data_IF_601869958849
#
_entry.id   IF_601869958849
#
_cell.length_a   1.000
_cell.length_b   1.000
_cell.length_c   1.000
_cell.angle_alpha   90.00
_cell.angle_beta   90.00
_cell.angle_gamma   90.00
#
_symmetry.space_group_name_H-M   'P 1'
#
loop_
_entity.id
_entity.type
_entity.pdbx_description
1 polymer ?
#
# COMPACT_ATOMS: atom_id res chain seq x y z
N UNK A 1 -1.85 -22.53 34.83
CA UNK A 1 -0.59 -22.27 34.32
C UNK A 1 0.02 -23.43 33.54
N UNK A 2 -0.40 -24.57 33.52
CA UNK A 2 -0.08 -25.79 32.98
C UNK A 2 -0.17 -25.94 30.80
N UNK A 3 -2.36 -25.13 31.64
CA UNK A 3 -2.52 -25.11 30.15
C UNK A 3 -2.16 -24.52 28.61
N UNK A 4 -1.57 -23.22 29.76
CA UNK A 4 -1.18 -22.34 28.55
C UNK A 4 0.28 -22.17 28.45
N UNK A 5 1.24 -23.17 29.26
CA UNK A 5 2.66 -23.74 28.30
C UNK A 5 2.28 -24.70 27.54
N UNK A 6 1.52 -25.27 27.58
CA UNK A 6 0.88 -26.51 26.30
C UNK A 6 0.84 -25.61 24.86
N UNK A 7 -0.21 -24.61 25.49
CA UNK A 7 -0.86 -24.12 24.30
C UNK A 7 0.45 -23.18 23.33
N UNK A 8 0.85 -22.52 24.46
CA UNK A 8 2.35 -21.58 23.88
C UNK A 8 3.62 -22.93 22.88
N UNK A 9 3.57 -23.90 23.80
CA UNK A 9 4.39 -25.03 23.43
C UNK A 9 3.67 -25.45 21.97
N UNK A 10 2.47 -25.14 21.53
CA UNK A 10 2.10 -25.82 20.32
C UNK A 10 2.59 -25.32 19.50
N UNK A 11 1.89 -23.82 19.70
CA UNK A 11 2.02 -22.78 18.36
C UNK A 11 3.21 -22.61 17.99
N UNK A 12 4.48 -22.66 19.47
CA UNK A 12 5.74 -22.48 18.72
C UNK A 12 5.79 -23.49 17.27
N UNK A 13 5.61 -24.63 17.68
CA UNK A 13 6.13 -26.18 17.69
C UNK A 13 4.82 -26.13 15.93
N UNK A 14 3.88 -25.93 15.63
CA UNK A 14 3.67 -25.42 14.71
C UNK A 14 4.04 -24.27 13.65
N UNK A 15 4.30 -23.51 14.44
CA UNK A 15 5.00 -22.14 13.78
C UNK A 15 6.36 -22.41 13.54
N UNK A 16 7.15 -23.59 13.57
CA UNK A 16 8.41 -24.00 13.02
C UNK A 16 9.04 -23.35 14.14
N UNK A 17 9.03 -22.82 15.12
CA UNK A 17 10.13 -22.12 16.40
C UNK A 17 10.85 -23.30 17.22
N UNK A 18 11.92 -23.11 17.80
CA UNK A 18 12.60 -23.69 18.78
C UNK A 18 11.48 -23.59 20.21
N UNK A 19 10.98 -24.29 20.60
CA UNK A 19 10.15 -24.42 21.77
C UNK A 19 10.12 -24.44 22.60
N UNK A 20 11.76 -24.73 23.20
CA UNK A 20 12.71 -24.74 24.31
C UNK A 20 13.38 -23.64 24.43
N UNK A 21 13.42 -22.55 23.68
CA UNK A 21 13.99 -21.48 23.71
C UNK A 21 12.74 -20.31 24.00
N UNK A 22 12.91 -19.57 25.46
CA UNK A 22 11.98 -19.14 25.78
C UNK A 22 12.14 -17.33 26.10
N UNK A 23 14.13 -17.13 25.97
CA UNK A 23 14.54 -15.95 26.45
C UNK A 23 14.86 -15.13 25.18
N UNK A 24 14.72 -15.72 24.10
CA UNK A 24 15.00 -15.00 22.33
C UNK A 24 13.79 -14.72 21.91
N UNK A 25 13.33 -13.56 21.20
CA UNK A 25 12.17 -13.18 20.19
C UNK A 25 12.17 -13.91 19.41
N UNK A 26 11.14 -14.39 18.93
CA UNK A 26 11.27 -15.17 17.71
C UNK A 26 9.88 -15.22 16.65
N UNK A 27 9.90 -15.46 15.39
CA UNK A 27 9.04 -15.27 14.72
C UNK A 27 8.96 -16.41 13.90
N UNK A 28 7.52 -17.27 13.29
CA UNK A 28 7.21 -18.14 12.88
C UNK A 28 6.05 -18.06 12.69
N UNK A 29 5.35 -18.83 11.95
CA UNK A 29 3.86 -19.15 10.79
C UNK A 29 3.52 -20.55 10.42
N UNK A 30 2.42 -20.89 10.47
CA UNK A 30 1.78 -21.96 10.08
C UNK A 30 0.45 -21.65 9.57
N UNK A 31 -0.16 -22.45 8.85
CA UNK A 31 -1.87 -22.42 8.14
C UNK A 31 -2.60 -23.34 8.50
N UNK A 32 -3.33 -23.26 8.42
CA UNK A 32 -4.63 -23.70 9.09
C UNK A 32 -5.80 -24.19 8.00
N UNK A 33 -6.73 -24.58 8.06
CA UNK A 33 -8.09 -24.72 6.88
C UNK A 33 -9.21 -24.63 7.54
N UNK A 34 -10.00 -23.22 7.99
CA UNK A 34 -11.57 -22.95 8.45
C UNK A 34 -12.37 -22.73 7.82
N UNK A 35 -13.33 -23.35 7.66
CA UNK A 35 -14.56 -23.42 7.07
C UNK A 35 -14.04 -23.30 5.47
N UNK A 36 -12.99 -24.34 5.02
CA UNK A 36 -12.66 -24.19 3.41
C UNK A 36 -12.13 -22.98 3.13
N UNK A 37 -11.73 -22.45 4.13
CA UNK A 37 -10.81 -21.36 3.54
C UNK A 37 -9.16 -21.40 4.18
N UNK A 38 -8.23 -21.27 3.68
CA UNK A 38 -6.89 -20.95 4.38
C UNK A 38 -6.35 -20.15 4.80
N UNK A 39 -6.50 -20.08 6.35
CA UNK A 39 -5.87 -18.81 6.96
C UNK A 39 -4.43 -19.34 7.32
N UNK A 40 -3.32 -18.40 6.86
CA UNK A 40 -1.76 -18.17 7.03
C UNK A 40 -2.00 -17.19 8.33
N UNK A 41 -1.16 -17.51 9.41
CA UNK A 41 -1.44 -17.40 11.01
C UNK A 41 0.53 -17.13 11.07
N UNK A 42 0.69 -15.67 10.79
CA UNK A 42 1.88 -15.41 11.72
C UNK A 42 2.15 -15.13 12.99
N UNK A 43 3.36 -15.84 13.57
CA UNK A 43 3.39 -16.34 15.45
C UNK A 43 4.33 -14.86 15.79
N UNK A 44 4.20 -13.94 16.29
CA UNK A 44 5.66 -13.58 17.03
C UNK A 44 5.34 -14.39 18.83
N UNK A 45 6.81 -14.57 19.33
CA UNK A 45 6.84 -14.82 20.48
C UNK A 45 8.21 -14.49 20.84
N UNK A 46 7.63 -14.06 22.37
CA UNK A 46 8.87 -13.33 22.90
C UNK A 46 8.68 -13.16 24.92
N UNK A 47 10.04 -12.73 25.23
CA UNK A 47 10.31 -13.35 26.19
C UNK A 47 9.29 -12.22 27.46
N UNK A 48 8.66 -12.92 28.22
CA UNK A 48 7.78 -11.90 29.01
C UNK A 48 8.43 -11.77 30.67
N UNK A 49 8.10 -10.91 31.92
CA UNK A 49 8.48 -11.00 32.91
C UNK A 49 8.15 -12.05 33.93
N UNK A 50 8.75 -12.56 34.57
CA UNK A 50 8.12 -13.67 35.50
C UNK A 50 8.15 -15.14 34.57
N UNK A 51 9.43 -15.50 33.81
CA UNK A 51 9.47 -16.84 32.89
C UNK A 51 8.36 -17.14 32.58
N UNK A 52 7.36 -15.56 31.31
CA UNK A 52 6.21 -15.87 31.07
C UNK A 52 7.00 -16.02 29.69
N UNK A 53 6.20 -16.12 28.29
CA UNK A 53 6.09 -15.89 26.68
C UNK A 53 5.03 -15.16 26.67
N UNK A 54 5.31 -13.85 25.95
CA UNK A 54 3.87 -13.34 24.44
C UNK A 54 3.83 -13.54 23.56
N UNK A 55 2.86 -14.59 23.58
CA UNK A 55 2.52 -14.93 21.77
C UNK A 55 1.45 -13.90 21.52
N UNK A 56 1.85 -12.82 19.94
CA UNK A 56 1.48 -12.61 18.93
C UNK A 56 1.11 -13.16 17.84
N UNK A 57 -0.28 -13.45 17.89
CA UNK A 57 -0.89 -13.52 16.66
C UNK A 57 -1.50 -12.98 15.34
N UNK A 58 -1.41 -13.06 14.04
CA UNK A 58 -1.76 -12.14 13.02
C UNK A 58 -2.52 -13.34 12.24
N UNK A 59 -3.90 -13.20 12.09
CA UNK A 59 -4.18 -13.84 11.55
C UNK A 59 -4.70 -12.97 9.89
N UNK A 60 -4.22 -14.01 8.65
CA UNK A 60 -3.89 -13.72 7.14
C UNK A 60 -4.95 -14.73 6.63
N UNK A 61 -5.96 -14.03 6.13
CA UNK A 61 -7.46 -14.91 5.01
C UNK A 61 -6.87 -14.70 3.98
N UNK A 62 -6.69 -15.20 3.21
CA UNK A 62 -6.55 -15.29 1.86
C UNK A 62 -7.04 -15.27 0.64
N UNK A 63 -8.47 -15.34 1.01
CA UNK A 63 -9.70 -14.93 0.19
C UNK A 63 -10.13 -13.45 0.84
N UNK A 64 -9.50 -12.67 1.80
CA UNK A 64 -10.09 -11.44 1.93
C UNK A 64 -8.96 -10.38 0.97
N UNK A 65 -8.26 -10.91 0.37
CA UNK A 65 -7.72 -10.43 -1.11
C UNK A 65 -8.63 -9.74 -1.79
N UNK A 66 -8.73 -8.76 -1.77
CA UNK A 66 -9.81 -8.08 -3.02
C UNK A 66 -9.11 -7.69 -4.10
N UNK A 67 -10.39 -8.14 -5.12
CA UNK A 67 -9.52 -7.76 -6.30
C UNK A 67 -9.39 -6.89 -6.84
N UNK A 68 -8.25 -6.58 -8.66
CA UNK A 68 -8.07 -5.14 -8.58
C UNK A 68 -9.38 -4.54 -8.70
N UNK A 69 -9.86 -4.77 -9.95
CA UNK A 69 -11.49 -4.50 -10.09
C UNK A 69 -12.42 -3.88 -8.81
N UNK A 70 -12.39 -4.46 -7.39
CA UNK A 70 -12.89 -4.16 -6.47
C UNK A 70 -12.34 -2.91 -5.92
N UNK A 71 -10.77 -2.85 -6.02
CA UNK A 71 -10.40 -1.90 -5.26
C UNK A 71 -10.53 -0.89 -5.46
N UNK A 72 -10.51 -1.09 -7.46
CA UNK A 72 -10.38 -0.15 -8.01
C UNK A 72 -12.00 0.72 -8.44
N UNK A 73 -12.91 0.01 -7.87
CA UNK A 73 -14.28 0.19 -8.49
C UNK A 73 -14.70 1.67 -7.86
N UNK A 74 -14.35 2.92 -7.36
CA UNK A 74 -14.56 3.70 -7.33
C UNK A 74 -13.26 4.90 -7.65
N UNK A 75 -12.20 4.37 -8.14
CA UNK A 75 -11.20 4.99 -9.49
C UNK A 75 -11.17 4.19 -10.16
N UNK A 76 -11.77 4.51 -11.49
CA UNK A 76 -11.84 3.79 -12.21
C UNK A 76 -10.16 3.74 -13.39
N UNK A 77 -10.48 5.05 -13.30
CA UNK A 77 -9.36 6.27 -14.34
C UNK A 77 -7.96 6.05 -13.44
N UNK A 78 -7.41 5.47 -12.49
CA UNK A 78 -6.46 5.14 -11.66
C UNK A 78 -6.52 3.95 -11.64
N UNK A 79 -7.59 2.80 -11.24
CA UNK A 79 -7.18 1.07 -12.22
C UNK A 79 -7.27 1.39 -13.33
N UNK A 80 -7.55 1.99 -14.64
CA UNK A 80 -7.45 1.98 -16.02
C UNK A 80 -6.08 2.43 -15.88
N UNK A 81 -5.44 3.50 -15.57
CA UNK A 81 -3.87 4.03 -15.77
C UNK A 81 -3.09 2.87 -15.51
N UNK A 82 -3.31 2.53 -14.14
CA UNK A 82 -2.44 0.83 -13.52
C UNK A 82 -2.65 -0.28 -14.65
N UNK A 83 -3.86 -0.67 -14.79
CA UNK A 83 -3.98 -1.86 -15.47
C UNK A 83 -3.35 -1.68 -16.70
N UNK A 84 -3.14 -0.07 -17.44
CA UNK A 84 -2.41 -0.06 -18.63
C UNK A 84 -0.98 0.47 -18.63
N UNK A 85 -0.55 0.25 -17.64
CA UNK A 85 1.09 0.54 -16.76
C UNK A 85 1.70 -0.77 -16.84
N UNK A 86 0.53 -1.77 -16.64
CA UNK A 86 1.27 -3.24 -16.13
C UNK A 86 0.97 -4.49 -17.30
N UNK A 87 0.32 -3.49 -18.28
CA UNK A 87 0.00 -3.96 -19.81
C UNK A 87 1.47 -4.82 -20.41
N UNK A 88 1.76 -5.98 -20.85
CA UNK A 88 3.05 -5.87 -21.51
C UNK A 88 3.13 -5.16 -22.63
N UNK A 89 2.38 -4.64 -23.04
CA UNK A 89 2.92 -3.88 -24.39
C UNK A 89 3.07 -2.58 -24.16
N UNK A 90 3.67 -1.83 -23.05
CA UNK A 90 4.10 -0.86 -23.18
C UNK A 90 5.29 -0.72 -23.98
N UNK A 91 5.20 0.23 -24.82
CA UNK A 91 6.32 0.83 -26.37
C UNK A 91 7.39 1.60 -24.84
N UNK A 92 7.83 1.50 -24.45
CA UNK A 92 8.85 2.61 -23.82
C UNK A 92 9.97 1.48 -23.04
N UNK A 93 9.13 0.43 -22.63
CA UNK A 93 10.39 -0.10 -21.24
C UNK A 93 10.08 0.21 -19.95
N UNK A 94 10.01 -0.40 -19.06
CA UNK A 94 9.95 -0.59 -17.63
C UNK A 94 9.54 0.75 -17.10
N UNK A 95 9.85 1.42 -15.96
CA UNK A 95 9.29 2.04 -14.58
C UNK A 95 9.02 1.89 -13.77
N UNK A 96 8.62 2.55 -12.85
CA UNK A 96 8.43 2.93 -11.33
C UNK A 96 7.07 3.36 -11.16
N UNK A 97 6.49 1.88 -10.16
CA UNK A 97 5.13 2.18 -10.01
C UNK A 97 5.26 2.58 -8.30
N UNK A 98 4.61 3.26 -7.68
CA UNK A 98 5.32 3.39 -6.23
C UNK A 98 3.47 3.32 -5.28
N UNK A 99 3.67 2.86 -4.70
CA UNK A 99 2.39 2.61 -3.68
C UNK A 99 2.49 3.27 -2.37
N UNK A 100 1.87 4.02 -1.97
CA UNK A 100 2.82 5.24 -0.60
C UNK A 100 0.97 5.20 0.25
N UNK A 101 1.53 5.70 1.63
CA UNK A 101 0.97 5.78 2.40
C UNK A 101 0.90 5.19 4.39
N UNK A 102 0.18 5.52 5.11
CA UNK A 102 1.15 4.83 6.34
C UNK A 102 0.89 3.69 6.86
N UNK A 103 1.25 3.00 8.00
CA UNK A 103 1.42 1.87 8.55
C UNK A 103 -0.89 1.27 8.29
N UNK A 104 -0.83 -0.22 7.66
CA UNK A 104 -2.26 -0.17 7.63
C UNK A 104 -3.50 0.69 6.82
N UNK A 105 -2.53 1.39 5.66
CA UNK A 105 -3.68 1.67 4.43
C UNK A 105 -3.70 0.82 3.43
N UNK A 106 -3.69 -0.32 3.74
CA UNK A 106 -3.44 -1.22 2.73
C UNK A 106 -2.70 -1.46 1.43
N UNK A 107 -1.29 -0.97 1.94
CA UNK A 107 -0.53 -0.78 0.12
C UNK A 107 -0.34 -2.55 -0.30
N UNK A 108 0.28 -3.50 0.83
CA UNK A 108 0.18 -4.46 0.70
C UNK A 108 -0.98 -5.33 -0.03
N UNK A 109 -2.20 -5.13 0.22
CA UNK A 109 -3.10 -5.47 -0.22
C UNK A 109 -3.67 -5.04 -2.01
N UNK A 110 -3.24 -3.54 -2.56
CA UNK A 110 -2.74 -2.98 -3.12
C UNK A 110 -1.73 -3.59 -4.23
N UNK A 111 -0.75 -3.59 -3.50
CA UNK A 111 0.82 -4.72 -4.60
C UNK A 111 -0.16 -5.94 -4.65
N UNK A 112 -0.97 -6.66 -4.25
CA UNK A 112 -0.75 -8.15 -4.94
C UNK A 112 -2.21 -8.02 -5.42
N UNK A 113 -2.80 -7.60 -5.45
CA UNK A 113 -3.87 -6.58 -6.71
C UNK A 113 -3.33 -6.78 -7.72
N UNK A 114 -2.45 -5.60 -7.87
CA UNK A 114 -1.59 -5.10 -8.88
C UNK A 114 -0.66 -6.75 -9.40
N UNK A 115 -0.12 -7.18 -8.59
CA UNK A 115 -0.10 -8.63 -9.16
C UNK A 115 -0.52 -9.40 -9.97
N UNK A 116 -1.96 -9.53 -9.51
CA UNK A 116 -2.67 -10.26 -9.94
C UNK A 116 -3.46 -9.77 -11.27
N UNK A 117 -2.75 -8.86 -12.03
CA UNK A 117 -3.61 -8.43 -12.72
C UNK A 117 -2.38 -8.66 -14.29
N UNK A 118 -0.97 -9.17 -14.03
CA UNK A 118 -0.08 -9.71 -14.45
C UNK A 118 -0.17 -11.17 -15.22
N UNK A 119 -0.56 -11.71 -16.01
CA UNK A 119 -0.61 -12.95 -16.91
C UNK A 119 1.15 -13.59 -16.51
N UNK A 120 1.32 -14.09 -15.00
CA UNK A 120 2.08 -14.90 -14.33
C UNK A 120 2.50 -15.92 -15.11
N UNK A 121 1.81 -16.63 -16.18
CA UNK A 121 2.10 -17.68 -16.99
C UNK A 121 3.00 -17.01 -18.55
N UNK A 122 2.86 -16.07 -18.86
CA UNK A 122 3.69 -15.47 -19.77
C UNK A 122 4.87 -14.43 -19.53
N UNK A 123 4.43 -13.89 -17.96
CA UNK A 123 5.52 -13.11 -17.64
C UNK A 123 6.46 -13.30 -16.28
N UNK A 124 7.48 -13.19 -16.36
CA UNK A 124 7.98 -13.58 -15.09
C UNK A 124 8.25 -12.55 -14.23
N UNK A 125 7.30 -12.90 -12.82
CA UNK A 125 6.81 -11.97 -12.11
C UNK A 125 7.85 -12.45 -10.79
N UNK A 126 8.74 -12.05 -10.27
CA UNK A 126 9.81 -11.70 -9.32
C UNK A 126 9.61 -10.60 -8.36
N UNK A 127 9.40 -11.43 -6.95
CA UNK A 127 9.13 -10.26 -5.74
C UNK A 127 10.22 -10.50 -4.82
N UNK A 128 10.25 -9.40 -4.19
CA UNK A 128 11.34 -9.62 -2.71
C UNK A 128 10.66 -8.81 -2.01
N UNK A 129 10.00 -9.49 -0.52
CA UNK A 129 9.53 -9.54 0.26
C UNK A 129 9.75 -9.21 1.94
N UNK A 130 9.76 -8.60 2.83
CA UNK A 130 9.64 -8.89 4.40
C UNK A 130 9.03 -8.99 5.36
N UNK A 131 8.35 -10.06 5.83
CA UNK A 131 8.00 -10.88 5.01
C UNK A 131 7.30 -11.06 4.03
N UNK A 132 7.14 -12.35 2.76
CA UNK A 132 6.09 -12.77 2.06
C UNK A 132 4.98 -12.77 2.76
N UNK A 133 3.94 -12.27 1.83
CA UNK A 133 2.37 -12.07 2.77
C UNK A 133 1.75 -13.37 2.88
N UNK A 134 1.30 -13.04 1.21
CA UNK A 134 0.71 -14.70 0.53
C UNK A 134 1.44 -15.18 -0.52
N UNK A 135 1.46 -16.93 -1.03
CA UNK A 135 1.86 -17.31 -1.85
C UNK A 135 1.31 -16.74 -2.98
N UNK A 136 1.93 -16.77 -4.19
CA UNK A 136 1.39 -16.36 -5.58
C UNK A 136 1.84 -18.07 -6.86
N UNK A 137 0.94 -18.00 -7.07
CA UNK A 137 1.09 -18.91 -8.34
C UNK A 137 1.70 -18.38 -9.06
N UNK A 138 2.97 -18.98 -9.79
CA UNK A 138 3.59 -18.67 -11.02
C UNK A 138 4.43 -16.89 -10.93
N UNK A 139 4.40 -17.30 -9.58
CA UNK A 139 6.02 -15.77 -9.21
C UNK A 139 6.53 -16.65 -8.90
N UNK A 140 8.46 -15.58 -9.28
CA UNK A 140 9.27 -15.93 -8.14
C UNK A 140 9.22 -15.43 -6.91
N UNK A 141 9.01 -16.05 -5.96
CA UNK A 141 9.15 -14.86 -4.39
C UNK A 141 10.19 -15.31 -3.70
N UNK A 142 11.25 -14.13 -3.41
CA UNK A 142 12.16 -14.34 -2.24
C UNK A 142 12.01 -13.54 -1.36
N UNK A 143 12.15 -14.31 -0.33
CA UNK A 143 12.17 -13.43 1.03
C UNK A 143 13.62 -13.21 1.67
N UNK A 144 13.81 -11.60 1.97
CA UNK A 144 14.39 -10.66 2.86
C UNK A 144 14.89 -11.73 4.35
N UNK A 145 15.84 -11.51 4.24
CA UNK A 145 16.97 -12.25 5.36
C UNK A 145 17.83 -11.13 6.05
N UNK A 146 17.52 -10.00 6.84
CA UNK A 146 18.60 -9.33 7.63
C UNK A 146 19.59 -9.86 7.97
N UNK A 147 20.31 -9.50 7.77
CA UNK A 147 21.76 -9.43 8.61
C UNK A 147 22.25 -11.13 7.95
N UNK A 148 21.86 -11.66 7.10
CA UNK A 148 22.83 -12.48 5.47
C UNK A 148 23.84 -11.85 5.07
N UNK A 149 24.70 -12.22 4.70
CA UNK A 149 25.10 -11.59 3.02
C UNK A 149 24.80 -12.03 2.04
N UNK A 150 24.03 -11.04 1.56
CA UNK A 150 23.19 -10.81 -0.03
C UNK A 150 21.85 -11.38 0.28
N UNK A 151 21.35 -11.08 1.49
CA UNK A 151 20.36 -11.12 1.97
C UNK A 151 19.53 -10.09 1.96
N UNK A 152 20.02 -8.86 1.95
CA UNK A 152 18.74 -7.50 2.01
C UNK A 152 18.76 -7.38 0.71
N UNK A 153 17.90 -6.33 0.36
CA UNK A 153 16.76 -5.35 -0.21
C UNK A 153 17.77 -5.42 -1.73
N UNK A 154 18.64 -4.42 -1.58
CA UNK A 154 19.80 -4.04 -2.55
C UNK A 154 20.02 -5.03 -3.12
N UNK A 155 20.95 -6.24 -2.37
CA UNK A 155 21.80 -7.43 -2.89
C UNK A 155 20.62 -8.70 -3.94
N UNK A 156 19.34 -8.95 -3.28
CA UNK A 156 18.40 -9.06 -4.45
C UNK A 156 17.97 -8.80 -5.32
N UNK A 157 17.44 -7.35 -5.21
CA UNK A 157 17.60 -6.69 -6.27
C UNK A 157 18.37 -7.29 -7.56
N UNK A 158 19.48 -6.48 -7.07
CA UNK A 158 20.77 -6.86 -8.33
C UNK A 158 20.94 -8.17 -8.85
N UNK A 159 20.36 -9.31 -7.51
CA UNK A 159 20.90 -10.67 -8.04
C UNK A 159 18.90 -10.88 -8.79
N UNK A 160 18.16 -9.93 -8.97
CA UNK A 160 16.84 -10.26 -9.85
C UNK A 160 16.80 -9.94 -10.79
N UNK A 161 17.57 -8.62 -11.75
CA UNK A 161 17.90 -8.40 -12.33
C UNK A 161 18.69 -9.18 -13.66
N UNK A 162 19.53 -10.57 -13.02
CA UNK A 162 20.02 -11.27 -13.83
C UNK A 162 19.05 -12.53 -13.78
N UNK A 163 17.71 -12.61 -13.65
CA UNK A 163 16.66 -13.63 -14.03
C UNK A 163 15.80 -13.63 -14.68
N UNK A 164 16.13 -12.51 -15.62
CA UNK A 164 15.08 -12.04 -16.81
C UNK A 164 14.24 -11.78 -16.79
N UNK A 165 13.71 -10.83 -14.97
CA UNK A 165 12.25 -10.93 -15.23
C UNK A 165 11.50 -9.83 -15.68
N UNK A 166 10.36 -9.74 -16.40
CA UNK A 166 9.49 -8.52 -16.93
C UNK A 166 8.78 -7.60 -15.52
N UNK A 167 9.06 -8.02 -14.37
CA UNK A 167 8.17 -7.52 -13.45
C UNK A 167 9.03 -7.54 -11.95
N UNK A 168 9.66 -6.54 -11.77
CA UNK A 168 9.95 -7.26 -9.95
C UNK A 168 9.78 -6.23 -8.95
N UNK A 169 9.31 -6.62 -8.08
CA UNK A 169 8.24 -6.42 -7.31
C UNK A 169 9.40 -6.13 -6.21
N UNK A 170 9.42 -5.33 -5.25
CA UNK A 170 10.06 -4.99 -4.01
C UNK A 170 9.50 -4.11 -2.74
N UNK A 171 9.01 -5.35 -1.90
CA UNK A 171 8.11 -4.83 -0.75
C UNK A 171 8.34 -3.36 -0.04
N UNK A 172 9.34 -2.62 0.02
CA UNK A 172 9.41 -1.50 0.24
C UNK A 172 11.06 -1.35 0.03
N UNK A 173 10.79 0.60 -0.01
CA UNK A 173 11.61 1.18 -0.52
C UNK A 173 12.61 2.12 0.96
N UNK A 174 13.07 1.80 1.77
CA UNK A 174 13.35 2.16 2.59
C UNK A 174 14.64 2.95 3.26
N UNK A 175 15.62 2.73 2.10
CA UNK A 175 17.29 3.20 2.49
C UNK A 175 17.36 3.67 0.77
N UNK A 176 18.75 4.23 0.55
CA UNK A 176 19.65 4.75 -0.44
C UNK A 176 19.59 3.49 -1.52
N UNK A 177 20.37 2.70 -1.11
CA UNK A 177 20.78 1.43 -1.85
C UNK A 177 19.53 0.77 -2.39
N UNK A 178 18.43 0.63 -1.90
CA UNK A 178 17.75 0.09 -2.16
C UNK A 178 16.76 1.10 -3.32
N UNK A 179 17.01 2.07 -3.12
CA UNK A 179 16.50 3.04 -3.94
C UNK A 179 17.19 3.22 -5.19
N UNK A 180 17.94 3.62 -5.17
CA UNK A 180 19.02 2.92 -6.68
C UNK A 180 19.19 2.35 -6.80
N UNK A 181 19.27 1.00 -6.60
CA UNK A 181 18.83 -0.24 -6.97
C UNK A 181 18.25 -0.63 -7.83
N UNK A 182 16.50 -0.34 -6.90
CA UNK A 182 15.20 -0.38 -7.74
C UNK A 182 15.43 0.59 -8.94
N UNK A 183 15.55 1.63 -8.86
CA UNK A 183 15.77 2.93 -10.27
C UNK A 183 16.51 2.48 -11.22
N UNK A 184 17.57 1.67 -10.99
CA UNK A 184 18.86 0.70 -12.14
C UNK A 184 17.91 -0.46 -12.87
N UNK A 185 17.49 -1.03 -12.37
CA UNK A 185 15.81 -2.04 -12.57
C UNK A 185 15.24 -1.41 -13.54
N UNK A 186 14.66 -0.22 -13.38
CA UNK A 186 13.88 0.37 -13.82
C UNK A 186 14.60 0.73 -15.20
N UNK A 187 15.54 1.38 -15.11
CA UNK A 187 16.31 2.06 -16.21
C UNK A 187 16.33 1.15 -17.18
N UNK A 188 16.52 -0.29 -16.98
CA UNK A 188 17.34 -1.71 -17.59
C UNK A 188 15.75 -2.34 -18.21
N UNK A 189 14.91 -1.54 -18.18
CA UNK A 189 13.78 -1.95 -18.56
C UNK A 189 12.71 -2.65 -17.99
N UNK A 190 12.91 -3.05 -16.48
CA UNK A 190 12.32 -3.83 -15.90
C UNK A 190 10.91 -2.89 -15.25
N UNK A 191 9.97 -3.36 -15.26
CA UNK A 191 8.31 -2.82 -14.49
C UNK A 191 8.79 -2.58 -13.07
N UNK A 192 9.10 -1.63 -12.58
CA UNK A 192 9.47 -2.15 -11.33
C UNK A 192 7.98 -1.62 -9.95
N UNK A 193 7.69 -2.62 -9.18
CA UNK A 193 6.79 -2.29 -7.80
C UNK A 193 6.85 -1.86 -6.45
N UNK A 194 6.72 -0.88 -6.30
CA UNK A 194 7.09 -0.86 -4.86
C UNK A 194 6.48 -0.09 -4.03
N UNK A 195 6.62 -0.55 -2.60
CA UNK A 195 5.45 0.54 -1.29
C UNK A 195 6.74 1.71 -0.74
N UNK A 196 6.19 2.95 -0.37
CA UNK A 196 6.89 3.37 0.33
C UNK A 196 6.07 4.40 1.74
N UNK A 197 6.67 4.62 2.62
CA UNK A 197 6.07 5.13 3.85
C UNK A 197 6.35 6.94 3.57
N UNK A 198 4.77 7.15 3.20
CA UNK A 198 5.24 8.98 3.22
C UNK A 198 3.56 8.79 3.19
N UNK A 199 3.03 10.22 3.66
CA UNK A 199 1.45 10.89 4.07
C UNK A 199 0.98 11.52 2.54
N UNK A 200 1.69 12.22 1.34
CA UNK A 200 1.35 12.27 0.58
C UNK A 200 1.90 11.61 -1.04
N UNK A 201 1.40 11.62 -2.23
CA UNK A 201 1.80 11.26 -3.22
C UNK A 201 3.47 12.69 -3.97
N UNK A 202 2.86 13.74 -3.47
CA UNK A 202 4.21 14.49 -3.85
C UNK A 202 5.37 14.40 -2.19
N UNK A 203 4.71 14.23 -1.05
CA UNK A 203 5.62 14.10 -0.23
C UNK A 203 6.30 12.70 -0.49
N UNK A 204 5.69 11.79 -1.02
CA UNK A 204 6.60 10.35 -1.53
C UNK A 204 8.19 10.71 -3.02
N UNK A 205 7.70 11.82 -3.68
CA UNK A 205 8.62 12.13 -4.15
C UNK A 205 9.94 12.40 -3.47
N UNK A 206 9.93 13.47 -2.47
CA UNK A 206 10.48 13.95 -1.55
C UNK A 206 11.49 12.98 -0.87
N UNK A 207 10.25 12.01 -0.30
CA UNK A 207 11.05 11.15 0.17
C UNK A 207 12.06 10.13 -0.35
N UNK A 208 11.48 10.25 -1.54
CA UNK A 208 12.68 8.89 -2.45
C UNK A 208 13.84 9.95 -2.55
N UNK A 209 13.71 11.14 -2.86
CA UNK A 209 14.95 12.36 -3.10
C UNK A 209 15.78 12.17 -1.61
N UNK A 210 14.97 12.43 -0.44
CA UNK A 210 15.96 12.70 1.39
C UNK A 210 16.72 11.24 0.93
N UNK A 211 16.22 10.26 0.89
CA UNK A 211 16.79 8.74 0.79
C UNK A 211 18.45 8.68 0.22
N UNK A 212 18.15 9.36 -0.76
CA UNK A 212 19.67 9.79 -1.71
C UNK A 212 21.11 10.40 -1.19
N UNK A 213 22.29 10.02 -1.65
CA UNK A 213 23.20 11.04 -1.10
C UNK A 213 23.22 12.20 -2.08
N UNK A 214 23.56 13.00 -1.31
CA UNK A 214 23.55 15.02 -1.71
C UNK A 214 24.17 14.96 -2.76
N UNK A 215 25.63 14.30 -2.88
CA UNK A 215 26.54 14.29 -3.77
C UNK A 215 25.64 13.69 -5.57
N UNK A 216 24.46 13.17 -5.19
CA UNK A 216 23.88 12.16 -6.24
C UNK A 216 22.40 13.06 -6.48
N UNK A 217 22.31 14.18 -5.89
CA UNK A 217 20.95 14.67 -5.59
C UNK A 217 20.48 14.82 -7.18
N UNK A 218 21.14 15.39 -8.16
CA UNK A 218 20.14 15.93 -9.81
C UNK A 218 20.54 14.70 -9.97
N UNK A 219 20.94 13.64 -10.10
CA UNK A 219 21.23 12.35 -11.30
C UNK A 219 19.99 11.54 -10.88
N UNK A 220 20.22 11.53 -9.38
CA UNK A 220 18.66 10.71 -8.59
C UNK A 220 17.43 11.38 -9.13
N UNK A 221 18.08 12.82 -8.52
CA UNK A 221 16.18 12.88 -9.50
C UNK A 221 15.97 13.07 -10.74
N UNK A 222 16.86 13.60 -11.54
CA UNK A 222 16.98 13.22 -13.16
C UNK A 222 16.41 11.58 -13.39
N UNK A 223 16.40 10.96 -12.74
CA UNK A 223 16.43 9.55 -12.69
C UNK A 223 15.01 9.25 -12.00
N UNK A 224 14.78 9.76 -11.30
CA UNK A 224 13.34 9.36 -10.43
C UNK A 224 12.22 9.92 -11.23
N UNK A 225 12.69 11.42 -11.92
CA UNK A 225 11.53 12.00 -12.90
C UNK A 225 11.16 11.13 -14.13
N UNK A 226 12.26 10.56 -14.92
CA UNK A 226 12.46 9.71 -16.14
C UNK A 226 11.24 7.96 -15.92
N UNK A 227 12.01 7.70 -14.29
CA UNK A 227 11.38 6.50 -14.21
C UNK A 227 10.18 6.32 -13.74
N UNK A 228 9.62 7.58 -13.09
CA UNK A 228 8.68 7.26 -12.13
C UNK A 228 7.23 7.31 -13.00
N UNK A 229 6.61 6.21 -13.21
CA UNK A 229 4.97 6.74 -13.93
C UNK A 229 3.95 6.82 -13.43
N UNK A 230 3.49 6.10 -12.22
CA UNK A 230 2.81 6.93 -10.88
C UNK A 230 3.33 6.51 -9.51
N UNK A 231 2.77 7.41 -8.78
CA UNK A 231 2.64 7.44 -7.42
C UNK A 231 1.01 7.21 -6.83
N UNK A 232 1.15 6.43 -6.20
CA UNK A 232 -0.59 6.03 -5.52
C UNK A 232 -0.28 6.57 -4.02
N UNK A 233 -0.82 6.97 -3.25
CA UNK A 233 -0.55 7.39 -1.86
C UNK A 233 -2.19 6.75 -1.19
N UNK A 234 -2.12 6.30 -0.53
CA UNK A 234 -3.26 5.51 0.15
C UNK A 234 -3.74 5.89 1.54
N UNK A 235 -4.62 5.57 1.91
CA UNK A 235 -5.46 5.34 2.95
C UNK A 235 -7.06 4.85 3.37
N UNK A 236 -7.25 4.02 4.24
CA UNK A 236 -8.28 3.39 4.77
C UNK A 236 -9.03 4.34 5.14
N UNK A 237 -10.46 4.56 4.36
CA UNK A 237 -11.51 5.53 5.62
C UNK A 237 -12.83 4.38 5.84
N UNK A 238 -13.35 4.36 7.28
CA UNK A 238 -14.03 3.84 7.48
C UNK A 238 -15.34 3.94 6.62
N UNK A 239 -16.14 2.81 6.30
CA UNK A 239 -17.38 3.21 5.73
C UNK A 239 -18.63 3.06 6.68
N UNK A 240 -19.90 3.87 6.06
CA UNK A 240 -20.77 4.08 7.20
C UNK A 240 -21.39 2.77 6.93
N UNK A 241 -22.49 2.18 7.61
CA UNK A 241 -23.36 0.79 7.88
C UNK A 241 -24.52 1.59 6.75
N UNK A 242 -25.14 1.12 5.93
CA UNK A 242 -25.88 1.45 5.42
C UNK A 242 -27.45 1.15 5.08
N UNK A 243 -27.19 0.05 6.44
CA UNK A 243 -28.83 -0.13 7.08
C UNK A 243 -29.18 0.84 8.30
N UNK A 244 -27.90 1.24 8.61
CA UNK A 244 -28.41 2.18 10.19
C UNK A 244 -28.33 3.93 9.87
N UNK A 245 -27.54 3.75 8.96
CA UNK A 245 -26.98 5.78 8.90
C UNK A 245 -28.10 6.65 9.07
N UNK A 246 -27.69 7.87 9.60
CA UNK A 246 -29.02 8.63 9.39
C UNK A 246 -29.14 9.68 7.79
N UNK A 247 -29.95 9.83 7.55
CA UNK A 247 -29.88 11.03 7.09
C UNK A 247 -30.02 12.27 7.49
N UNK A 248 -29.30 13.64 6.99
CA UNK A 248 -28.94 15.04 7.34
C UNK A 248 -28.67 15.82 6.37
N UNK A 249 -28.59 17.35 6.42
CA UNK A 249 -27.85 18.10 6.06
C UNK A 249 -26.73 18.36 6.65
N UNK A 250 -25.58 18.84 5.15
CA UNK A 250 -24.57 19.04 6.12
C UNK A 250 -24.48 20.21 7.12
N UNK A 251 -25.01 20.98 6.64
CA UNK A 251 -24.91 22.33 7.91
C UNK A 251 -26.05 22.20 9.33
N UNK A 252 -26.25 20.72 9.28
CA UNK A 252 -26.95 20.35 10.45
C UNK A 252 -25.51 19.99 11.30
N UNK A 253 -24.26 18.94 10.78
CA UNK A 253 -23.44 18.77 11.38
C UNK A 253 -22.45 18.89 11.47
N UNK A 254 -22.12 19.84 10.82
CA UNK A 254 -20.67 21.13 10.46
C UNK A 254 -21.06 22.66 10.25
N UNK A 255 -19.99 23.23 10.98
CA UNK A 255 -20.28 24.45 11.02
C UNK A 255 -19.60 25.09 9.50
N UNK A 256 -19.57 26.28 9.81
CA UNK A 256 -19.58 27.15 7.87
C UNK A 256 -18.20 27.19 8.09
N UNK A 257 -17.34 26.71 8.73
CA UNK A 257 -15.67 26.91 8.31
C UNK A 257 -15.37 25.24 8.14
N UNK A 258 -15.91 23.92 8.78
CA UNK A 258 -16.02 22.77 8.45
C UNK A 258 -16.70 22.45 7.03
N UNK A 259 -17.65 23.46 6.80
CA UNK A 259 -18.11 23.15 5.02
C UNK A 259 -16.73 23.46 3.95
N UNK A 260 -16.69 24.88 4.62
CA UNK A 260 -15.97 25.29 3.87
C UNK A 260 -14.65 24.81 3.20
N UNK A 261 -13.87 24.00 4.74
CA UNK A 261 -12.70 23.19 4.60
C UNK A 261 -13.22 22.12 3.95
N UNK A 262 -13.81 20.99 3.93
CA UNK A 262 -14.40 20.12 2.72
C UNK A 262 -14.79 20.10 2.00
N UNK A 263 -14.82 21.76 1.25
CA UNK A 263 -15.70 22.07 0.07
C UNK A 263 -16.98 21.48 -0.46
N UNK A 264 -17.80 21.18 0.58
CA UNK A 264 -19.39 20.36 -0.12
C UNK A 264 -20.03 21.70 -0.16
N UNK A 265 -21.38 21.17 -0.97
CA UNK A 265 -22.63 22.11 -0.54
C UNK A 265 -23.26 22.06 0.63
N UNK A 266 -23.65 22.72 1.46
CA UNK A 266 -24.19 22.59 2.87
C UNK A 266 -25.83 22.54 2.93
N UNK A 267 -26.77 22.46 1.38
CA UNK A 267 -27.83 21.93 1.51
C UNK A 267 -27.50 20.39 0.62
N UNK A 268 -26.61 19.96 1.17
CA UNK A 268 -26.37 18.33 0.19
C UNK A 268 -27.10 17.64 1.45
N UNK A 269 -27.67 16.26 0.75
CA UNK A 269 -27.83 15.35 1.71
C UNK A 269 -27.31 14.29 1.80
N UNK A 270 -26.57 13.87 3.29
CA UNK A 270 -25.73 12.70 3.59
C UNK A 270 -26.31 12.15 4.25
N UNK A 271 -25.42 11.44 4.99
CA UNK A 271 -25.50 9.96 5.84
C UNK A 271 -24.23 10.21 7.00
N UNK A 272 -24.91 10.13 8.29
CA UNK A 272 -24.41 10.28 8.96
C UNK A 272 -24.26 9.01 10.23
N UNK A 273 -23.03 8.93 11.22
CA UNK A 273 -22.52 7.82 11.83
C UNK A 273 -23.77 7.75 12.79
N UNK A 274 -24.42 6.04 12.84
CA UNK A 274 -25.02 6.00 14.09
C UNK A 274 -24.26 5.50 15.00
N UNK A 275 -24.40 6.08 16.77
CA UNK A 275 -23.20 5.22 17.06
C UNK A 275 -23.75 4.64 17.97
N UNK A 276 -25.17 3.82 17.81
CA UNK A 276 -25.95 2.72 18.42
C UNK A 276 -25.64 1.46 17.51
N UNK A 277 -25.35 1.68 16.34
CA UNK A 277 -25.45 0.93 15.47
C UNK A 277 -26.90 0.06 14.61
N UNK A 278 -26.65 -0.92 14.17
CA UNK A 278 -27.34 -1.70 14.29
C UNK A 278 -26.72 -3.59 14.23
N UNK A 279 -27.37 -4.33 13.82
CA UNK A 279 -27.27 -5.88 14.05
C UNK A 279 -26.46 -6.31 13.14
N UNK A 280 -26.46 -5.84 11.37
CA UNK A 280 -25.89 -5.87 10.52
C UNK A 280 -24.45 -4.95 10.58
N UNK A 281 -24.28 -3.75 11.36
CA UNK A 281 -23.01 -3.39 11.65
C UNK A 281 -21.98 -4.14 12.89
N UNK A 282 -22.63 -5.02 13.45
CA UNK A 282 -22.41 -5.42 14.72
C UNK A 282 -22.20 -4.44 16.13
N UNK A 283 -23.67 -3.59 16.05
CA UNK A 283 -23.56 -2.35 17.04
C UNK A 283 -22.40 -1.25 16.43
N UNK A 284 -21.52 -0.99 15.57
CA UNK A 284 -20.45 -0.15 15.14
C UNK A 284 -21.04 0.96 14.44
N UNK A 285 -22.05 1.00 13.81
CA UNK A 285 -22.65 1.85 12.83
C UNK A 285 -21.51 2.07 11.40
N UNK A 286 -20.54 0.78 11.67
CA UNK A 286 -19.77 0.80 10.11
C UNK A 286 -19.66 -0.23 9.81
N UNK A 287 -19.96 -0.39 8.63
CA UNK A 287 -19.94 -1.95 7.76
C UNK A 287 -18.42 -2.14 6.52
N UNK A 288 -16.92 -1.82 6.87
CA UNK A 288 -16.23 -1.61 6.37
C UNK A 288 -14.91 -0.42 6.35
N UNK A 289 -14.10 -0.76 5.39
CA UNK A 289 -13.35 0.22 4.83
C UNK A 289 -13.41 0.60 3.39
N UNK A 290 -12.70 1.73 2.79
CA UNK A 290 -12.77 2.06 1.54
C UNK A 290 -11.33 3.08 1.23
N UNK A 291 -10.99 2.41 0.10
CA UNK A 291 -9.56 3.46 -0.45
C UNK A 291 -10.07 4.59 -0.70
N UNK A 292 -8.92 5.64 0.21
CA UNK A 292 -9.46 7.07 -0.70
C UNK A 292 -7.71 6.97 -1.17
N UNK A 293 -7.57 7.71 -1.88
CA UNK A 293 -6.40 7.83 -2.63
C UNK A 293 -5.99 9.61 -3.23
N UNK A 294 -4.82 9.83 -2.60
CA UNK A 294 -4.19 11.00 -3.29
C UNK A 294 -2.67 10.12 -4.62
N UNK A 295 -3.05 10.49 -5.54
CA UNK A 295 -2.59 10.08 -6.64
C UNK A 295 -1.55 10.78 -7.92
N UNK A 296 -0.73 10.72 -8.17
CA UNK A 296 0.16 11.28 -9.58
C UNK A 296 0.52 10.35 -10.44
N UNK A 297 -0.23 10.47 -11.54
CA UNK A 297 -0.10 9.65 -12.87
C UNK A 297 0.19 10.20 -13.74
N UNK A 298 1.54 9.97 -14.35
CA UNK A 298 2.51 10.70 -15.48
C UNK A 298 2.32 10.10 -16.58
N UNK A 299 1.15 10.58 -17.64
CA UNK A 299 1.10 9.82 -18.72
C UNK A 299 2.32 10.49 -19.79
N UNK A 300 2.92 11.01 -19.64
CA UNK A 300 4.26 12.03 -20.37
C UNK A 300 5.31 10.62 -20.68
N UNK A 301 4.95 10.73 -22.01
CA UNK A 301 6.16 9.67 -22.90
C UNK A 301 7.75 10.59 -22.40
N UNK A 302 8.84 9.63 -22.73
CA UNK A 302 10.09 9.48 -22.55
C UNK A 302 10.67 11.12 -23.05
N UNK A 303 10.56 11.16 -24.28
CA UNK A 303 11.08 12.42 -24.72
C UNK A 303 10.34 14.16 -23.38
N UNK A 304 9.60 13.91 -23.06
CA UNK A 304 8.59 14.94 -22.64
C UNK A 304 9.04 15.10 -20.86
N UNK A 305 9.37 14.01 -20.61
CA UNK A 305 9.99 14.17 -19.06
C UNK A 305 10.99 14.35 -18.31
N UNK A 306 11.21 15.17 -18.83
CA UNK A 306 12.52 16.68 -18.65
C UNK A 306 12.07 17.55 -18.12
N UNK A 307 10.38 17.87 -18.30
CA UNK A 307 9.90 18.39 -17.97
C UNK A 307 9.13 18.51 -16.41
N UNK A 308 9.00 17.38 -16.03
CA UNK A 308 9.19 16.27 -14.66
C UNK A 308 10.16 16.98 -14.09
N UNK A 309 11.15 16.07 -14.42
CA UNK A 309 13.00 16.67 -13.63
C UNK A 309 12.71 18.20 -13.52
N UNK A 310 12.60 19.42 -14.46
CA UNK A 310 12.91 20.51 -14.20
C UNK A 310 11.57 20.91 -13.37
N UNK A 311 10.35 20.67 -13.21
CA UNK A 311 9.76 21.08 -11.68
C UNK A 311 10.23 20.60 -10.63
N UNK A 312 10.48 19.11 -10.44
CA UNK A 312 11.04 18.65 -9.31
C UNK A 312 12.43 19.50 -9.17
N UNK A 313 13.10 19.84 -9.68
CA UNK A 313 14.58 20.74 -9.51
C UNK A 313 13.76 22.20 -8.71
N UNK A 314 12.66 22.41 -9.43
CA UNK A 314 12.13 24.07 -8.60
C UNK A 314 11.88 23.58 -7.43
N UNK A 315 10.74 22.80 -7.63
CA UNK A 315 9.83 22.95 -6.11
C UNK A 315 8.55 21.64 -6.65
N UNK A 316 8.66 20.42 -5.25
CA UNK A 316 8.15 19.27 -5.84
C UNK A 316 5.81 19.86 -6.32
N UNK A 317 6.17 20.59 -6.14
CA UNK A 317 4.77 21.25 -5.89
C UNK A 317 4.37 21.67 -7.37
N UNK A 318 5.38 21.87 -7.74
CA UNK A 318 5.56 22.00 -9.83
C UNK A 318 5.18 21.13 -10.39
N UNK A 319 5.00 19.95 -9.75
CA UNK A 319 4.87 18.98 -10.98
C UNK A 319 3.24 18.45 -10.99
N UNK A 320 2.44 19.05 -10.20
CA UNK A 320 0.72 18.89 -10.59
C UNK A 320 0.56 20.05 -11.35
N UNK A 321 1.02 21.40 -12.32
CA UNK A 321 0.65 22.06 -13.10
C UNK A 321 1.39 21.54 -13.93
N UNK A 322 2.18 20.42 -14.61
CA UNK A 322 2.91 19.66 -15.56
C UNK A 322 1.44 19.29 -16.31
N UNK A 323 1.79 19.56 -17.76
CA UNK A 323 0.57 18.85 -18.98
C UNK A 323 1.20 17.58 -19.25
N UNK A 324 0.33 16.60 -18.87
CA UNK A 324 0.45 14.93 -18.52
C UNK A 324 0.63 14.63 -17.43
N UNK A 325 0.64 15.37 -16.77
CA UNK A 325 0.37 14.60 -14.84
C UNK A 325 -1.07 14.75 -14.73
N UNK A 326 -1.52 13.65 -14.17
CA UNK A 326 -2.97 13.81 -13.76
C UNK A 326 -2.82 13.50 -11.96
N UNK A 327 -3.42 14.45 -11.75
CA UNK A 327 -4.07 14.38 -9.93
C UNK A 327 -4.91 14.11 -9.12
N UNK A 328 -4.61 13.26 -8.94
CA UNK A 328 -6.37 12.46 -7.90
C UNK A 328 -6.26 12.93 -6.24
N UNK A 329 -6.79 14.34 -5.67
CA UNK A 329 -6.27 14.78 -4.48
C UNK A 329 -7.04 13.86 -3.22
N UNK A 330 -6.69 13.68 -1.88
CA UNK A 330 -7.37 13.50 -0.96
C UNK A 330 -8.61 14.19 -0.75
N UNK A 331 -8.74 15.67 -0.98
CA UNK A 331 -9.74 16.41 -0.54
C UNK A 331 -11.30 15.84 -1.61
N UNK A 332 -10.70 15.80 -3.04
CA UNK A 332 -11.60 15.25 -4.21
C UNK A 332 -12.33 14.00 -3.56
N UNK A 333 -11.81 13.27 -3.21
CA UNK A 333 -12.12 12.06 -3.20
C UNK A 333 -12.93 11.59 -1.54
N UNK A 334 -12.50 12.61 -0.53
CA UNK A 334 -13.25 12.41 0.81
C UNK A 334 -14.72 13.18 -0.02
N UNK A 335 -14.82 13.88 -0.79
CA UNK A 335 -16.02 14.64 -0.99
C UNK A 335 -16.95 13.83 -1.94
N UNK A 336 -16.23 12.91 -2.85
CA UNK A 336 -17.23 11.84 -3.18
C UNK A 336 -17.87 10.79 -2.57
N UNK A 337 -16.87 10.66 -1.60
CA UNK A 337 -17.02 9.37 -0.77
C UNK A 337 -18.56 10.27 1.04
N UNK A 338 -18.32 11.28 0.86
CA UNK A 338 -19.03 12.26 1.98
C UNK A 338 -20.69 12.28 0.64
N UNK A 339 -20.60 13.19 -0.23
CA UNK A 339 -21.61 12.87 -1.39
C UNK A 339 -22.35 11.99 -1.47
N UNK A 340 -21.87 10.71 -1.72
CA UNK A 340 -22.44 9.22 -2.15
C UNK A 340 -22.44 8.84 -0.73
N UNK A 341 -22.67 9.46 0.55
CA UNK A 341 -22.85 8.89 1.73
C UNK A 341 -22.19 7.37 2.30
N UNK A 342 -21.18 7.25 1.79
CA UNK A 342 -20.56 6.07 2.61
C UNK A 342 -19.52 6.75 3.24
N UNK A 343 -19.03 7.88 3.72
CA UNK A 343 -18.30 8.25 5.38
C UNK A 343 -18.83 9.75 5.53
N UNK A 344 -19.14 9.48 6.70
CA UNK A 344 -19.44 10.55 7.64
C UNK A 344 -18.64 11.67 7.55
N UNK A 345 -19.08 12.48 7.18
CA UNK A 345 -18.47 14.16 7.24
C UNK A 345 -17.73 14.75 7.64
N UNK A 346 -18.25 14.66 9.09
CA UNK A 346 -17.28 15.16 10.30
C UNK A 346 -15.76 13.92 10.80
N UNK A 347 -16.41 12.78 10.38
CA UNK A 347 -15.20 11.66 9.97
C UNK A 347 -14.34 12.03 8.97
N UNK A 348 -14.86 13.15 7.78
CA UNK A 348 -14.23 12.82 6.52
C UNK A 348 -12.89 14.08 7.07
N UNK A 349 -13.39 15.06 7.87
CA UNK A 349 -12.15 16.11 8.39
C UNK A 349 -10.88 15.50 9.21
N UNK A 350 -11.06 14.70 9.68
CA UNK A 350 -9.91 13.99 10.59
C UNK A 350 -8.84 13.11 9.30
N UNK A 351 -9.58 12.69 8.01
CA UNK A 351 -8.59 12.62 6.66
C UNK A 351 -8.19 13.60 5.91
N UNK A 352 -8.81 14.62 6.09
CA UNK A 352 -7.98 15.78 5.57
C UNK A 352 -6.29 16.55 6.23
N UNK A 353 -6.96 16.35 7.56
CA UNK A 353 -5.65 16.94 8.11
C UNK A 353 -4.38 15.88 9.00
N UNK A 354 -5.01 14.39 8.56
CA UNK A 354 -4.39 13.21 8.59
C UNK A 354 -3.42 13.47 7.31
#
# INVERSE_FOLDING_TARGET
>A
PDAMARLTTLIKRDAGMNFGDRVTPKDGRFSFTWQGRVIDVRVAAGPQAQDGEKITMRLLDRASLKGFEELFKRHEDVGNYLSQSLAPEIKGGGGLIILSGPTGSGKTTTLYACIQQIDRRRRHVLTIEDPIEYELRYATQWQVRPGMKGGEFYDLIRAAMRHDPDYIVIGELRDADTVETALKAAESGHTVISTVHADTALQTFERLRSLMPIEKERSSTFTLAQQVRSIINQRLVKTLCQGCAHQGRAIEALSEDEIAELGIDPTIVERRHNTSGCDLCNRTGISGRTLLLDALLITLGPADRDRIYKALMRNVNDIIKEEGVIVHTRRSGLIDLVVSGLVDPKSALNYLES
#
